data_IF_759801309477
#
_entry.id   IF_759801309477
#
_cell.length_a   1.000
_cell.length_b   1.000
_cell.length_c   1.000
_cell.angle_alpha   90.00
_cell.angle_beta   90.00
_cell.angle_gamma   90.00
#
_symmetry.space_group_name_H-M   'P 1'
#
loop_
_entity.id
_entity.type
_entity.pdbx_description
1 polymer ?
#
# COMPACT_ATOMS: atom_id res chain seq x y z
N UNK A 1 15.48 76.59 -36.42
CA UNK A 1 14.67 76.53 -35.38
C UNK A 1 14.94 74.73 -35.12
N UNK A 2 15.67 74.19 -34.45
CA UNK A 2 15.41 72.88 -33.57
C UNK A 2 14.60 72.91 -32.73
N UNK A 3 13.36 71.80 -32.94
CA UNK A 3 12.87 71.22 -32.08
C UNK A 3 12.86 69.87 -31.67
N UNK A 4 12.87 70.01 -30.17
CA UNK A 4 13.64 69.10 -28.94
C UNK A 4 12.23 68.35 -28.62
N UNK A 5 12.43 67.07 -28.79
CA UNK A 5 11.60 65.63 -28.25
C UNK A 5 11.82 65.31 -27.32
N UNK A 6 10.75 65.32 -26.28
CA UNK A 6 11.14 65.13 -25.03
C UNK A 6 11.05 63.56 -24.64
N UNK A 7 12.08 63.03 -24.20
CA UNK A 7 12.50 61.57 -23.79
C UNK A 7 11.34 61.40 -22.71
N UNK A 8 10.09 60.02 -23.42
CA UNK A 8 9.29 59.78 -22.03
C UNK A 8 9.85 58.48 -21.33
N UNK A 9 9.76 58.61 -20.08
CA UNK A 9 10.57 57.00 -19.33
C UNK A 9 9.52 56.26 -19.28
N UNK A 10 9.74 55.45 -19.69
CA UNK A 10 8.96 54.26 -19.52
C UNK A 10 9.11 53.48 -18.12
N UNK A 11 8.71 53.60 -16.79
CA UNK A 11 9.24 52.96 -15.86
C UNK A 11 8.64 51.20 -15.74
N UNK A 12 9.22 50.55 -16.47
CA UNK A 12 8.85 49.20 -16.41
C UNK A 12 8.39 48.71 -15.03
N UNK A 13 7.37 48.91 -14.61
CA UNK A 13 7.03 47.90 -13.20
C UNK A 13 7.34 46.68 -12.96
N UNK A 14 8.35 45.81 -12.41
CA UNK A 14 8.75 44.81 -12.29
C UNK A 14 7.33 43.89 -11.75
N UNK A 15 6.36 43.19 -11.72
CA UNK A 15 5.18 42.83 -10.62
C UNK A 15 5.90 41.26 -10.76
N UNK A 16 6.50 40.89 -9.46
CA UNK A 16 6.77 40.01 -9.15
C UNK A 16 5.65 39.15 -9.05
N UNK A 17 5.45 38.51 -9.93
CA UNK A 17 4.16 36.89 -10.10
C UNK A 17 5.00 36.35 -9.01
N UNK A 18 4.55 36.34 -7.29
CA UNK A 18 4.19 35.47 -6.53
C UNK A 18 3.15 34.21 -6.86
N UNK A 19 4.33 33.67 -7.71
CA UNK A 19 3.50 31.96 -8.04
C UNK A 19 3.18 31.39 -6.79
N UNK A 20 2.05 31.68 -5.70
CA UNK A 20 2.02 30.75 -5.08
C UNK A 20 1.92 29.24 -5.30
N UNK A 21 2.69 28.50 -4.82
CA UNK A 21 2.87 26.95 -4.79
C UNK A 21 1.27 26.66 -5.12
N UNK A 22 0.44 26.29 -5.91
CA UNK A 22 -1.09 25.50 -5.80
C UNK A 22 -0.75 24.03 -5.21
N UNK A 23 0.01 23.98 -4.18
CA UNK A 23 -0.48 22.91 -4.00
C UNK A 23 -1.31 22.41 -3.17
N UNK A 24 -2.93 21.84 -3.84
CA UNK A 24 -3.55 21.34 -3.41
C UNK A 24 -3.91 21.69 -1.69
N UNK A 25 -4.87 22.77 -1.31
CA UNK A 25 -4.33 22.71 0.03
C UNK A 25 -5.54 21.42 1.04
N UNK A 26 -4.92 20.45 2.11
CA UNK A 26 -5.26 19.73 2.73
C UNK A 26 -6.88 19.94 2.94
N UNK A 27 -7.95 19.52 2.90
CA UNK A 27 -9.59 19.41 3.18
C UNK A 27 -10.04 18.57 4.08
N UNK A 28 -10.90 18.73 4.78
CA UNK A 28 -11.93 18.23 5.92
C UNK A 28 -13.33 18.38 5.75
N UNK A 29 -14.11 17.56 5.09
CA UNK A 29 -15.33 17.27 4.81
C UNK A 29 -15.83 17.03 6.09
N UNK A 30 -16.98 17.69 6.82
CA UNK A 30 -17.80 17.34 8.30
C UNK A 30 -18.91 16.19 7.33
N UNK A 31 -20.10 15.98 8.21
CA UNK A 31 -20.55 15.25 7.76
C UNK A 31 -22.10 16.69 7.96
N UNK A 32 -21.65 17.57 9.23
CA UNK A 32 -22.83 18.44 8.76
C UNK A 32 -22.59 19.54 7.77
N UNK A 33 -21.36 18.90 7.32
CA UNK A 33 -21.37 20.08 5.60
C UNK A 33 -20.03 20.77 5.48
N UNK A 34 -19.61 21.09 6.75
CA UNK A 34 -18.75 22.23 6.87
C UNK A 34 -17.59 21.51 6.44
N UNK A 35 -16.74 22.48 5.59
CA UNK A 35 -15.08 22.38 4.66
C UNK A 35 -14.26 23.10 6.31
N UNK A 36 -13.15 22.10 6.03
CA UNK A 36 -12.08 22.89 6.88
C UNK A 36 -10.50 22.92 6.08
N UNK A 37 -9.98 23.79 5.34
CA UNK A 37 -9.18 24.00 4.37
C UNK A 37 -7.59 23.94 5.71
N UNK A 38 -6.46 23.34 5.23
CA UNK A 38 -5.37 23.47 6.18
C UNK A 38 -4.51 22.57 5.95
N UNK A 39 -3.72 22.24 6.50
CA UNK A 39 -2.40 21.43 6.70
C UNK A 39 -2.80 19.85 7.77
N UNK A 40 -3.21 19.29 6.79
CA UNK A 40 -3.38 17.87 8.14
C UNK A 40 -2.11 17.40 8.77
N UNK A 41 -2.00 17.16 9.97
CA UNK A 41 -0.93 17.03 10.79
C UNK A 41 -0.27 15.91 10.92
N UNK A 42 -2.52 15.12 11.31
CA UNK A 42 -1.98 13.42 11.99
C UNK A 42 -3.00 13.44 12.54
N UNK A 43 -3.37 11.82 12.85
CA UNK A 43 -4.13 11.78 13.55
C UNK A 43 -4.00 11.12 15.15
N UNK A 44 -4.56 11.65 16.07
CA UNK A 44 -4.18 11.40 17.48
C UNK A 44 -5.72 10.94 18.13
N UNK A 45 -5.66 10.03 19.17
CA UNK A 45 -7.02 10.19 20.08
C UNK A 45 -8.47 9.81 19.11
N UNK A 46 -8.38 9.19 17.82
CA UNK A 46 -9.75 9.12 17.24
C UNK A 46 -10.38 10.58 16.38
N UNK A 47 -9.08 11.43 16.58
CA UNK A 47 -9.50 12.80 15.90
C UNK A 47 -8.67 13.39 15.11
N UNK A 48 -8.92 13.84 14.14
CA UNK A 48 -7.76 14.14 12.98
C UNK A 48 -7.31 15.85 13.02
N UNK A 49 -5.95 15.95 12.77
CA UNK A 49 -5.40 17.19 13.56
C UNK A 49 -4.83 17.73 12.10
N UNK A 50 -5.76 19.05 12.09
CA UNK A 50 -5.74 20.11 11.18
C UNK A 50 -4.69 21.09 11.49
N UNK A 51 -3.99 21.91 10.78
CA UNK A 51 -3.36 23.64 11.17
C UNK A 51 -4.29 24.29 10.14
N UNK A 52 -5.04 25.65 10.25
CA UNK A 52 -5.37 26.46 9.95
C UNK A 52 -4.84 27.94 10.37
N UNK A 53 -3.76 28.30 9.79
CA UNK A 53 -3.42 29.20 9.85
C UNK A 53 -2.07 29.61 11.06
N UNK A 54 -2.28 30.32 12.02
CA UNK A 54 -1.31 29.82 13.14
C UNK A 54 -2.28 28.71 14.56
N UNK A 55 -3.47 28.43 13.82
CA UNK A 55 -4.25 27.67 15.23
C UNK A 55 -4.25 26.06 14.59
N UNK A 56 -3.95 25.32 15.44
CA UNK A 56 -4.21 23.77 15.40
C UNK A 56 -5.82 23.09 16.11
N UNK A 57 -6.18 22.91 15.39
CA UNK A 57 -7.72 22.21 15.89
C UNK A 57 -7.62 20.66 15.22
N UNK A 58 -8.58 20.23 15.88
CA UNK A 58 -9.03 18.46 15.52
C UNK A 58 -10.61 18.31 15.37
N UNK A 59 -10.40 17.70 14.60
CA UNK A 59 -11.74 17.23 13.96
C UNK A 59 -12.09 15.55 14.12
N UNK A 60 -12.88 15.22 15.06
CA UNK A 60 -13.16 13.43 15.50
C UNK A 60 -13.82 13.16 13.97
N UNK A 61 -12.95 11.73 14.25
CA UNK A 61 -12.97 11.24 12.60
C UNK A 61 -14.49 10.24 12.94
N UNK A 62 -15.45 9.91 13.33
CA UNK A 62 -16.85 9.98 13.58
C UNK A 62 -17.72 11.05 13.20
N UNK A 63 -17.10 12.33 13.11
CA UNK A 63 -17.76 13.22 12.36
C UNK A 63 -17.37 14.26 10.84
N UNK A 64 -16.55 13.19 10.64
CA UNK A 64 -15.83 13.11 8.76
C UNK A 64 -17.14 12.75 7.95
N UNK A 65 -17.25 12.89 7.06
CA UNK A 65 -17.45 12.62 5.52
C UNK A 65 -16.54 12.35 4.33
N UNK A 66 -15.77 13.33 4.55
CA UNK A 66 -14.56 13.02 3.19
C UNK A 66 -12.80 13.61 3.67
N UNK A 67 -12.18 13.49 3.07
CA UNK A 67 -11.25 14.10 3.04
C UNK A 67 -10.65 13.83 1.57
N UNK A 68 -9.82 15.13 1.79
CA UNK A 68 -8.92 15.50 0.22
C UNK A 68 -7.69 15.92 1.05
N UNK A 69 -6.16 14.58 1.05
CA UNK A 69 -5.07 15.11 1.23
C UNK A 69 -4.11 14.40 0.24
N UNK A 70 -3.20 14.79 -0.43
CA UNK A 70 -2.45 14.24 -1.26
C UNK A 70 -1.54 13.09 -0.98
N UNK A 71 -0.59 12.25 -1.63
CA UNK A 71 -0.28 11.39 -1.11
C UNK A 71 1.48 11.82 -0.40
N UNK A 72 1.69 12.27 0.91
CA UNK A 72 2.94 12.71 1.39
C UNK A 72 3.97 11.98 0.45
N UNK A 73 4.96 12.64 0.12
CA UNK A 73 6.87 12.00 -0.62
C UNK A 73 7.17 10.92 0.26
N UNK A 74 6.70 10.39 1.36
CA UNK A 74 7.33 9.85 2.24
C UNK A 74 6.82 8.26 2.21
N UNK A 75 5.39 8.20 1.43
CA UNK A 75 4.71 6.95 1.02
C UNK A 75 5.00 6.73 -0.22
N UNK A 76 5.43 7.31 -1.20
CA UNK A 76 5.59 7.41 -2.73
C UNK A 76 7.43 6.40 -2.28
N UNK A 77 7.81 7.07 -1.84
CA UNK A 77 9.53 6.68 -1.37
C UNK A 77 9.55 5.17 -0.46
N UNK A 78 8.45 5.16 0.60
CA UNK A 78 8.71 3.75 0.75
C UNK A 78 7.85 2.28 0.15
N UNK A 79 6.89 3.53 -0.78
CA UNK A 79 6.67 1.95 -1.73
C UNK A 79 7.64 1.54 -2.81
N UNK A 80 8.55 2.56 -3.45
CA UNK A 80 9.80 2.73 -4.07
C UNK A 80 10.83 1.56 -3.57
N UNK A 81 10.79 2.01 -2.18
CA UNK A 81 11.93 1.13 -1.52
C UNK A 81 11.19 -0.20 -1.42
N UNK A 82 10.48 -0.30 -1.00
CA UNK A 82 9.76 -2.16 -0.82
C UNK A 82 9.80 -2.72 -2.63
N UNK A 83 9.07 -1.88 -3.52
CA UNK A 83 9.65 -2.29 -4.42
C UNK A 83 11.04 -2.62 -5.05
N UNK A 84 12.01 -2.01 -4.71
CA UNK A 84 13.39 -1.82 -5.06
C UNK A 84 13.99 -3.54 -3.87
N UNK A 85 13.03 -3.71 -3.14
CA UNK A 85 13.29 -4.82 -2.01
C UNK A 85 14.32 -4.13 -1.40
N UNK A 86 14.54 -2.82 -0.81
CA UNK A 86 14.54 -2.48 0.58
C UNK A 86 14.19 -2.41 1.10
N UNK A 87 13.73 -3.16 2.13
CA UNK A 87 13.12 -3.37 3.19
C UNK A 87 12.98 -2.62 4.51
N UNK A 88 14.35 -2.28 4.70
CA UNK A 88 14.94 -1.65 5.89
C UNK A 88 14.52 0.14 5.56
N UNK A 89 14.44 0.20 4.10
CA UNK A 89 14.39 1.78 4.11
C UNK A 89 12.89 2.26 3.87
N UNK A 90 12.00 0.71 3.33
CA UNK A 90 10.57 0.70 3.61
C UNK A 90 9.92 0.90 4.63
N UNK A 91 10.52 0.20 5.69
CA UNK A 91 9.86 -0.14 6.77
C UNK A 91 10.11 1.15 7.72
N UNK A 92 11.31 1.69 8.15
CA UNK A 92 11.74 3.25 8.65
C UNK A 92 10.47 4.46 8.09
N UNK A 93 10.28 4.51 6.92
CA UNK A 93 9.25 5.18 6.42
C UNK A 93 7.82 4.87 6.31
N UNK A 94 7.65 3.63 6.70
CA UNK A 94 5.90 3.05 6.86
C UNK A 94 5.42 3.22 8.66
N UNK A 95 6.43 2.85 9.45
CA UNK A 95 6.48 3.46 10.86
C UNK A 95 6.54 4.91 11.12
N UNK A 96 7.06 5.79 10.75
CA UNK A 96 6.91 6.86 10.53
C UNK A 96 5.27 7.64 10.16
N UNK A 97 4.57 6.92 9.08
CA UNK A 97 3.65 7.48 8.61
C UNK A 97 2.56 6.86 9.24
N UNK A 98 2.61 5.61 10.08
CA UNK A 98 1.74 5.01 10.88
C UNK A 98 1.80 5.39 12.34
N UNK A 99 3.07 5.94 12.80
CA UNK A 99 2.99 6.60 13.76
C UNK A 99 2.19 8.00 13.70
N UNK A 100 2.19 8.90 12.43
CA UNK A 100 1.34 9.98 12.17
C UNK A 100 -0.55 9.95 12.09
N UNK A 101 -0.23 8.86 10.62
CA UNK A 101 -1.41 9.28 10.37
C UNK A 101 -2.26 7.88 10.33
N UNK A 102 -1.89 6.80 10.90
CA UNK A 102 -2.84 5.60 11.52
C UNK A 102 -4.33 6.02 11.79
N UNK A 103 -5.21 5.44 10.63
CA UNK A 103 -6.45 5.49 11.17
C UNK A 103 -7.40 6.79 10.24
N UNK A 104 -6.17 7.56 9.33
CA UNK A 104 -6.81 8.44 8.40
C UNK A 104 -7.48 7.76 7.05
N UNK A 105 -8.96 8.24 7.42
CA UNK A 105 -9.75 7.44 6.14
C UNK A 105 -9.29 7.76 4.95
N UNK A 106 -8.43 7.52 4.20
CA UNK A 106 -7.35 7.92 2.80
C UNK A 106 -6.87 7.10 2.21
N UNK A 107 -6.86 6.68 0.83
CA UNK A 107 -6.80 5.30 0.27
C UNK A 107 -4.91 5.19 0.35
N UNK A 108 -4.16 5.83 0.65
CA UNK A 108 -2.32 5.53 0.94
C UNK A 108 -2.12 5.71 2.13
N UNK A 109 -3.18 5.93 3.26
CA UNK A 109 -3.06 5.87 4.40
C UNK A 109 -3.19 4.35 4.85
N UNK A 110 -4.78 3.99 4.47
CA UNK A 110 -4.73 2.30 4.72
C UNK A 110 -3.92 1.42 3.95
N UNK A 111 -3.33 1.62 2.92
CA UNK A 111 -2.41 0.99 2.31
C UNK A 111 -1.04 0.96 2.88
N UNK A 112 -0.50 1.81 3.60
CA UNK A 112 0.61 2.30 3.99
C UNK A 112 0.57 1.41 5.25
N UNK A 113 -0.45 1.41 6.55
CA UNK A 113 -1.18 0.72 7.18
C UNK A 113 -1.36 -0.76 6.71
N UNK A 114 -1.86 -1.14 5.25
CA UNK A 114 -1.91 -2.83 5.19
C UNK A 114 -0.25 -3.14 4.99
N UNK A 115 0.36 -2.46 4.56
CA UNK A 115 1.61 -2.89 3.71
C UNK A 115 2.88 -3.19 5.32
N UNK A 116 2.80 -2.36 6.04
CA UNK A 116 3.77 -3.27 7.62
C UNK A 116 4.22 -3.53 7.80
N UNK A 117 2.60 -4.45 7.90
CA UNK A 117 3.57 -5.93 8.81
C UNK A 117 3.98 -6.68 7.39
N UNK A 118 3.34 -6.50 6.29
CA UNK A 118 4.54 -7.85 5.46
C UNK A 118 6.14 -6.91 5.24
N UNK A 119 6.29 -5.90 5.56
CA UNK A 119 7.50 -5.36 5.63
C UNK A 119 8.24 -6.03 6.89
N UNK A 120 7.32 -5.88 8.18
CA UNK A 120 7.91 -6.66 9.14
C UNK A 120 8.24 -8.30 8.87
N UNK A 121 7.37 -8.69 8.20
CA UNK A 121 7.56 -10.09 7.85
C UNK A 121 8.62 -10.09 7.03
N UNK A 122 9.06 -9.46 6.28
CA UNK A 122 9.83 -9.82 4.96
C UNK A 122 11.39 -9.02 5.84
N UNK A 123 11.39 -8.39 7.42
CA UNK A 123 12.76 -8.62 8.38
C UNK A 123 12.59 -9.33 9.51
N UNK A 124 11.82 -10.34 8.84
CA UNK A 124 11.47 -11.72 10.48
C UNK A 124 10.95 -10.95 11.68
N UNK A 125 10.87 -9.98 11.64
CA UNK A 125 9.56 -9.59 12.85
C UNK A 125 8.69 -9.57 12.77
N UNK A 126 8.11 -10.52 13.14
CA UNK A 126 6.46 -11.95 13.35
C UNK A 126 6.03 -11.26 14.45
N UNK A 127 6.53 -11.01 15.44
CA UNK A 127 5.90 -10.33 16.41
C UNK A 127 5.23 -8.86 16.12
N UNK A 128 6.13 -8.11 15.44
CA UNK A 128 5.93 -6.28 14.69
C UNK A 128 4.57 -6.86 14.39
N UNK A 129 4.87 -7.74 13.19
CA UNK A 129 4.02 -7.79 12.18
C UNK A 129 2.26 -8.54 12.50
N UNK A 130 2.37 -9.27 13.74
CA UNK A 130 1.42 -9.05 14.38
C UNK A 130 0.38 -8.04 14.84
N UNK A 131 1.35 -6.71 16.00
CA UNK A 131 0.70 -6.15 16.24
C UNK A 131 0.23 -5.46 15.34
N UNK A 132 0.72 -5.10 14.42
CA UNK A 132 0.82 -4.12 13.45
C UNK A 132 -0.58 -4.56 11.92
N UNK A 133 -0.38 -5.38 11.99
CA UNK A 133 -1.76 -6.09 11.40
C UNK A 133 -3.13 -6.02 12.77
N UNK A 134 -2.99 -6.77 13.99
CA UNK A 134 -4.09 -6.79 14.28
C UNK A 134 -4.66 -4.99 14.96
N UNK A 135 -3.82 -4.20 14.84
CA UNK A 135 -4.08 -2.90 14.51
C UNK A 135 -4.72 -1.86 13.51
N UNK A 136 -4.40 -2.71 12.33
CA UNK A 136 -4.75 -2.75 10.78
C UNK A 136 -6.52 -2.80 10.59
N UNK A 137 -6.30 -4.12 11.29
CA UNK A 137 -7.99 -4.95 10.92
C UNK A 137 -8.91 -4.02 12.28
N UNK A 138 -8.24 -3.59 13.26
CA UNK A 138 -9.21 -2.33 14.36
C UNK A 138 -9.34 -1.23 13.11
N UNK A 139 -8.57 -0.71 12.87
CA UNK A 139 -8.51 0.44 12.00
C UNK A 139 -9.59 0.81 11.22
N UNK A 140 -9.14 -0.41 10.34
CA UNK A 140 -9.97 -0.64 8.72
C UNK A 140 -10.35 -1.60 8.70
N UNK A 141 -11.82 -2.27 9.46
CA UNK A 141 -12.44 -3.07 9.16
C UNK A 141 -13.07 -3.80 7.91
N UNK A 142 -13.23 -2.94 7.05
CA UNK A 142 -13.36 -3.32 5.64
C UNK A 142 -12.82 -3.62 4.63
N UNK A 143 -11.66 -4.03 5.40
CA UNK A 143 -10.25 -4.28 4.18
C UNK A 143 -10.27 -5.77 4.24
N UNK A 144 -11.25 -6.68 3.46
CA UNK A 144 -11.54 -8.07 3.59
C UNK A 144 -10.24 -8.71 2.78
N UNK A 145 -10.02 -9.48 1.63
CA UNK A 145 -9.34 -9.98 1.11
C UNK A 145 -7.96 -9.81 1.12
N UNK A 146 -7.14 -8.69 1.38
CA UNK A 146 -6.25 -8.14 1.69
C UNK A 146 -6.13 -8.93 2.96
N UNK A 147 -6.79 -8.82 4.14
CA UNK A 147 -6.47 -9.57 5.50
C UNK A 147 -5.88 -10.87 5.29
N UNK A 148 -6.70 -11.82 4.33
CA UNK A 148 -6.48 -13.39 4.12
C UNK A 148 -5.07 -13.65 3.77
N UNK A 149 -4.60 -12.71 2.52
CA UNK A 149 -3.77 -12.84 2.06
C UNK A 149 -2.21 -12.59 3.17
N UNK A 150 -2.35 -12.06 3.73
CA UNK A 150 -1.74 -11.76 5.35
C UNK A 150 -1.41 -12.33 5.94
N UNK A 151 -2.79 -12.77 6.64
CA UNK A 151 -2.43 -13.60 7.40
C UNK A 151 -2.23 -15.31 7.19
N UNK A 152 -2.23 -15.57 5.86
CA UNK A 152 -1.78 -16.30 5.08
C UNK A 152 -0.24 -16.55 5.62
N UNK A 153 0.63 -15.69 4.74
CA UNK A 153 1.80 -15.12 4.90
C UNK A 153 2.79 -15.46 6.32
N UNK A 154 1.36 -14.86 7.18
CA UNK A 154 2.07 -14.89 8.78
C UNK A 154 1.71 -16.27 9.45
N UNK A 155 1.32 -17.28 8.93
CA UNK A 155 1.14 -18.76 9.08
C UNK A 155 2.24 -19.38 8.80
N UNK A 156 2.78 -18.99 7.19
CA UNK A 156 3.96 -19.45 6.54
C UNK A 156 4.69 -19.35 7.45
N UNK A 157 5.17 -17.62 7.78
CA UNK A 157 6.32 -17.58 8.57
C UNK A 157 6.87 -18.35 9.69
N UNK A 158 5.53 -18.90 10.70
CA UNK A 158 5.13 -19.36 11.58
C UNK A 158 5.45 -21.16 11.18
N UNK A 159 5.59 -21.26 9.98
CA UNK A 159 5.54 -22.72 9.45
C UNK A 159 4.02 -23.49 9.83
N UNK A 160 3.11 -23.01 9.77
CA UNK A 160 1.75 -23.15 10.22
C UNK A 160 1.00 -23.41 9.34
N UNK A 161 1.37 -24.35 8.29
CA UNK A 161 0.78 -24.12 6.48
C UNK A 161 -0.51 -25.43 6.19
N UNK A 162 -1.25 -25.55 7.51
CA UNK A 162 -2.87 -25.99 7.42
C UNK A 162 -3.74 -24.51 8.10
N UNK A 163 -3.05 -23.66 8.45
CA UNK A 163 -3.63 -21.97 8.62
C UNK A 163 -3.71 -21.63 7.45
N UNK A 164 -2.41 -21.28 6.98
CA UNK A 164 -1.78 -20.93 5.71
C UNK A 164 -2.93 -21.46 4.45
N UNK A 165 -3.12 -22.53 4.20
CA UNK A 165 -3.58 -23.00 3.16
C UNK A 165 -5.45 -22.68 3.69
N UNK A 166 -5.88 -22.90 4.86
CA UNK A 166 -7.49 -22.56 4.76
C UNK A 166 -7.94 -21.37 4.86
N UNK A 167 -6.76 -20.10 4.65
CA UNK A 167 -6.53 -18.76 4.71
C UNK A 167 -6.92 -18.64 2.75
N UNK A 168 -5.74 -19.21 1.77
CA UNK A 168 -5.65 -19.24 0.30
C UNK A 168 -6.12 -20.10 -0.48
N UNK A 169 -7.12 -21.06 0.21
CA UNK A 169 -8.32 -22.46 -0.47
C UNK A 169 -9.23 -21.36 -1.46
N UNK A 170 -9.83 -20.27 -0.61
CA UNK A 170 -10.81 -19.32 -1.36
C UNK A 170 -10.58 -18.62 -2.77
N UNK A 171 -9.53 -18.26 -2.69
CA UNK A 171 -8.74 -17.18 -3.29
C UNK A 171 -8.24 -18.17 -4.58
N UNK A 172 -7.58 -19.37 -4.11
CA UNK A 172 -6.88 -20.37 -5.26
C UNK A 172 -8.16 -21.30 -5.72
N UNK A 173 -9.65 -21.04 -5.47
CA UNK A 173 -10.56 -22.20 -6.08
C UNK A 173 -11.21 -21.30 -6.85
N UNK A 174 -11.09 -19.55 -6.78
CA UNK A 174 -11.81 -18.87 -7.56
C UNK A 174 -10.65 -17.91 -8.44
N UNK A 175 -9.42 -18.33 -8.13
CA UNK A 175 -8.22 -18.55 -9.28
C UNK A 175 -8.71 -19.43 -10.50
N UNK A 176 -8.65 -20.82 -9.92
CA UNK A 176 -8.97 -21.95 -10.87
C UNK A 176 -9.91 -22.15 -11.73
N UNK A 177 -11.44 -21.00 -11.42
CA UNK A 177 -12.62 -21.26 -12.24
C UNK A 177 -12.26 -19.83 -12.71
N UNK A 178 -11.00 -18.93 -13.22
CA UNK A 178 -11.36 -17.87 -13.27
C UNK A 178 -10.54 -17.55 -14.89
N UNK A 179 -10.83 -18.11 -16.09
CA UNK A 179 -10.36 -17.92 -17.20
C UNK A 179 -9.68 -16.79 -17.45
N UNK A 180 -10.54 -15.61 -17.62
CA UNK A 180 -9.34 -14.39 -17.62
C UNK A 180 -9.15 -13.01 -15.99
N UNK A 181 -8.24 -13.23 -15.55
CA UNK A 181 -8.02 -11.99 -14.31
C UNK A 181 -7.62 -11.07 -14.81
N UNK A 182 -8.50 -10.41 -14.14
CA UNK A 182 -8.53 -8.52 -14.32
C UNK A 182 -8.47 -8.01 -13.48
N UNK A 183 -7.95 -6.74 -13.08
CA UNK A 183 -7.97 -5.78 -12.29
C UNK A 183 -7.16 -5.96 -11.03
N UNK A 184 -7.91 -5.70 -9.65
CA UNK A 184 -7.10 -6.10 -8.22
C UNK A 184 -7.13 -7.87 -8.01
N UNK A 185 -7.91 -7.76 -8.20
CA UNK A 185 -8.79 -9.64 -8.13
C UNK A 185 -8.05 -10.47 -8.81
N UNK A 186 -7.39 -10.19 -9.57
CA UNK A 186 -6.03 -11.35 -10.72
C UNK A 186 -4.77 -10.60 -9.61
N UNK A 187 -4.25 -9.38 -9.15
CA UNK A 187 -2.93 -9.14 -8.19
C UNK A 187 -3.06 -10.09 -6.94
N UNK A 188 -4.67 -10.44 -6.28
CA UNK A 188 -4.39 -10.76 -4.97
C UNK A 188 -4.35 -12.84 -5.75
N UNK A 189 -5.30 -12.76 -6.43
CA UNK A 189 -4.87 -14.66 -7.08
C UNK A 189 -3.52 -14.83 -7.45
N UNK A 190 -2.96 -13.75 -7.84
CA UNK A 190 -1.15 -14.71 -8.43
C UNK A 190 -0.81 -14.55 -7.24
N UNK A 191 -1.14 -13.55 -6.08
CA UNK A 191 -0.19 -13.67 -4.83
C UNK A 191 -1.06 -15.34 -3.94
N UNK A 192 -2.36 -14.87 -3.81
CA UNK A 192 -2.54 -16.20 -3.40
C UNK A 192 -2.05 -17.93 -4.07
N UNK A 193 -2.08 -17.70 -4.81
CA UNK A 193 -1.44 -18.96 -6.15
C UNK A 193 0.45 -19.28 -5.60
N UNK A 194 1.01 -18.16 -5.48
CA UNK A 194 2.36 -18.07 -5.31
C UNK A 194 2.38 -18.41 -3.98
N UNK A 195 1.63 -17.66 -2.69
CA UNK A 195 1.68 -18.30 -1.25
C UNK A 195 0.93 -19.57 -1.21
N UNK A 196 0.38 -20.38 -2.10
CA UNK A 196 -0.05 -21.49 -1.97
C UNK A 196 0.89 -22.81 -2.45
N UNK A 197 1.63 -22.18 -3.50
CA UNK A 197 3.21 -23.38 -3.89
C UNK A 197 4.29 -23.07 -3.05
N UNK A 198 4.09 -21.94 -1.92
CA UNK A 198 5.32 -21.99 -1.25
C UNK A 198 4.74 -23.36 -0.10
N UNK A 199 3.40 -22.79 0.16
CA UNK A 199 2.56 -23.90 1.37
C UNK A 199 2.94 -25.65 0.72
N UNK A 200 3.02 -25.75 -0.25
CA UNK A 200 3.23 -27.03 -0.78
C UNK A 200 4.42 -27.55 -1.03
N UNK A 201 5.23 -26.25 -1.89
CA UNK A 201 6.56 -26.47 -1.74
C UNK A 201 7.28 -27.32 0.16
N UNK A 202 6.97 -26.54 0.90
CA UNK A 202 7.39 -26.55 2.45
C UNK A 202 6.41 -27.87 3.39
N UNK A 203 5.69 -28.36 2.86
CA UNK A 203 4.93 -29.36 2.92
C UNK A 203 5.42 -31.23 2.28
N UNK A 204 6.18 -30.44 0.97
CA UNK A 204 6.80 -31.30 0.51
C UNK A 204 6.20 -31.78 -0.73
N UNK A 205 4.89 -31.39 -0.97
CA UNK A 205 4.30 -31.48 -2.19
C UNK A 205 4.73 -31.10 -3.24
N UNK A 206 6.19 -31.11 -3.37
CA UNK A 206 6.65 -30.54 -4.73
C UNK A 206 5.28 -30.30 -6.64
N UNK A 207 5.08 -31.38 -6.93
CA UNK A 207 4.45 -31.02 -7.90
C UNK A 207 3.29 -29.96 -8.19
N UNK A 208 2.24 -30.28 -7.01
CA UNK A 208 1.55 -29.14 -6.39
C UNK A 208 1.93 -27.39 -6.31
N UNK A 209 3.25 -27.47 -5.97
CA UNK A 209 3.81 -26.77 -5.82
C UNK A 209 4.28 -25.91 -7.48
N UNK A 210 4.96 -26.68 -8.11
CA UNK A 210 5.36 -26.42 -9.34
C UNK A 210 4.10 -26.39 -10.26
N UNK A 211 2.95 -26.89 -10.30
CA UNK A 211 2.01 -26.37 -11.01
C UNK A 211 1.31 -24.79 -10.34
N UNK A 212 1.24 -24.90 -9.28
CA UNK A 212 1.05 -23.55 -8.76
C UNK A 212 1.44 -21.88 -8.84
N UNK A 213 3.10 -22.67 -9.38
CA UNK A 213 4.24 -21.16 -9.57
C UNK A 213 3.54 -21.01 -11.27
N UNK A 214 3.74 -22.45 -11.85
CA UNK A 214 3.17 -22.24 -13.48
C UNK A 214 1.94 -21.34 -13.58
N UNK A 215 1.12 -21.83 -12.87
CA UNK A 215 -0.43 -20.53 -13.21
C UNK A 215 0.01 -19.02 -12.73
N UNK A 216 0.86 -18.77 -11.92
CA UNK A 216 1.28 -17.22 -11.79
C UNK A 216 1.99 -16.81 -13.02
N UNK A 217 3.16 -17.75 -13.39
CA UNK A 217 3.80 -17.13 -14.29
C UNK A 217 3.49 -17.13 -16.24
N UNK A 218 2.08 -17.98 -15.88
CA UNK A 218 1.17 -18.34 -17.01
C UNK A 218 0.29 -17.50 -16.97
N UNK A 219 -1.04 -17.83 -16.32
CA UNK A 219 -2.05 -16.70 -16.67
C UNK A 219 -2.37 -15.57 -15.61
N UNK A 220 -1.57 -15.62 -13.94
CA UNK A 220 -2.10 -14.44 -13.11
C UNK A 220 -0.73 -13.50 -13.46
N UNK A 221 -0.34 -12.80 -14.29
CA UNK A 221 0.82 -11.64 -14.92
C UNK A 221 0.69 -10.87 -13.70
N UNK A 222 -0.30 -10.36 -12.98
CA UNK A 222 -1.20 -9.07 -12.57
C UNK A 222 -0.07 -8.51 -11.44
N UNK A 223 0.64 -9.37 -10.76
CA UNK A 223 1.61 -9.09 -9.44
C UNK A 223 2.96 -9.36 -9.77
N UNK A 224 3.90 -8.61 -10.50
CA UNK A 224 5.21 -8.78 -11.02
C UNK A 224 6.21 -9.44 -10.08
N UNK A 225 5.99 -9.05 -8.62
CA UNK A 225 6.37 -9.63 -7.53
C UNK A 225 6.83 -10.87 -7.62
N UNK A 226 5.26 -11.27 -7.50
CA UNK A 226 5.06 -12.96 -7.19
C UNK A 226 5.26 -13.66 -8.77
N UNK A 227 5.00 -13.01 -9.61
CA UNK A 227 5.87 -13.44 -11.29
C UNK A 227 7.12 -14.05 -10.73
N UNK A 228 8.15 -12.93 -10.77
CA UNK A 228 9.52 -12.92 -10.44
C UNK A 228 9.76 -14.11 -9.68
N UNK A 229 9.13 -14.42 -8.22
CA UNK A 229 9.63 -15.20 -7.00
C UNK A 229 8.91 -16.89 -7.45
N UNK A 230 7.69 -16.42 -8.49
CA UNK A 230 7.36 -17.53 -8.39
C UNK A 230 7.84 -18.60 -10.29
N UNK A 231 8.43 -17.63 -10.90
CA UNK A 231 9.68 -17.87 -12.33
C UNK A 231 11.03 -19.09 -11.42
N UNK A 232 11.20 -17.86 -10.61
CA UNK A 232 12.14 -18.72 -9.83
C UNK A 232 12.28 -20.19 -8.93
N UNK A 233 11.39 -19.76 -8.36
CA UNK A 233 10.99 -21.31 -7.49
C UNK A 233 10.48 -22.27 -8.94
N UNK A 234 9.49 -22.00 -9.74
CA UNK A 234 9.24 -23.02 -10.53
C UNK A 234 10.60 -23.86 -11.35
N UNK A 235 11.66 -22.70 -11.87
CA UNK A 235 12.77 -23.19 -12.33
C UNK A 235 13.42 -23.73 -12.14
N UNK A 236 13.48 -23.73 -10.60
CA UNK A 236 14.67 -25.18 -9.42
C UNK A 236 13.68 -26.29 -9.34
N UNK A 237 12.70 -26.23 -9.04
CA UNK A 237 11.81 -27.69 -9.39
C UNK A 237 11.83 -28.18 -10.44
N UNK A 238 11.94 -27.53 -11.81
CA UNK A 238 11.83 -28.00 -12.89
C UNK A 238 13.72 -28.53 -13.10
N UNK A 239 14.58 -27.67 -12.34
CA UNK A 239 15.83 -28.64 -12.43
C UNK A 239 16.32 -30.09 -11.30
N UNK A 240 15.25 -30.03 -10.73
CA UNK A 240 15.31 -30.89 -9.65
C UNK A 240 13.88 -32.42 -10.51
N UNK A 241 13.78 -32.20 -11.63
CA UNK A 241 13.12 -33.30 -12.52
C UNK A 241 11.72 -33.31 -11.62
N UNK A 242 10.93 -32.45 -11.37
CA UNK A 242 9.27 -32.35 -10.60
C UNK A 242 8.35 -32.35 -11.74
N UNK A 243 7.75 -32.88 -12.01
CA UNK A 243 6.88 -33.24 -12.95
C UNK A 243 5.56 -32.31 -12.51
N UNK A 244 4.67 -31.58 -13.62
CA UNK A 244 3.20 -31.22 -12.75
C UNK A 244 2.12 -32.91 -12.87
N UNK A 245 1.26 -32.39 -11.99
CA UNK A 245 0.22 -33.64 -11.95
C UNK A 245 -0.44 -33.81 -13.31
#
# INVERSE_FOLDING_TARGET
>A
MKASIPRVLLAAAMGAAFLADLSAQDSITTKDGQIREGAITGVRAGAVRIKIGPAETSVPLANIRAISMAEPADYTAAIEAWQKGDAASALAKLEKLAATFEGLPVPWAERACSLLPEVYLSEGRTADAEKAFAKFQQLYPASGSSSDLLLARMAISKNDFDAARAKLEPLVASARQTLLPAGSEAASMSQALFLMGQVHENSGNKPEALESYLLVTTLFKNDPASVARAAERARVLSDEKILVP
#
